data_IF_744337947677
#
_entry.id   IF_744337947677
#
_cell.length_a   1.000
_cell.length_b   1.000
_cell.length_c   1.000
_cell.angle_alpha   90.00
_cell.angle_beta   90.00
_cell.angle_gamma   90.00
#
_symmetry.space_group_name_H-M   'P 1'
#
loop_
_entity.id
_entity.type
_entity.pdbx_description
1 polymer ?
#
# COMPACT_ATOMS: atom_id res chain seq x y z
N UNK A 1 18.50 6.37 -8.44
CA UNK A 1 18.22 5.03 -7.79
C UNK A 1 16.98 4.83 -6.92
N UNK A 2 16.32 3.46 -7.02
CA UNK A 2 15.18 3.98 -6.14
C UNK A 2 15.16 2.59 -4.98
N UNK A 3 14.44 3.38 -4.13
CA UNK A 3 15.10 2.97 -2.44
C UNK A 3 13.55 1.76 -2.76
N UNK A 4 14.09 0.62 -2.34
CA UNK A 4 13.23 -0.71 -2.69
C UNK A 4 12.81 -1.20 -0.79
N UNK A 5 11.56 -0.78 -0.47
CA UNK A 5 10.97 -0.62 0.52
C UNK A 5 10.01 -2.25 0.88
N UNK A 6 10.05 -3.07 2.12
CA UNK A 6 9.17 -3.67 2.29
C UNK A 6 8.49 -2.95 3.67
N UNK A 7 7.18 -3.17 3.84
CA UNK A 7 6.84 -2.70 5.02
C UNK A 7 6.43 -4.02 6.44
N UNK A 8 7.04 -4.28 7.39
CA UNK A 8 6.22 -5.26 8.36
C UNK A 8 5.37 -4.23 9.26
N UNK A 9 3.69 -4.65 9.11
CA UNK A 9 2.81 -4.63 10.17
C UNK A 9 2.05 -3.49 9.28
N UNK A 10 1.18 -3.55 8.61
CA UNK A 10 -0.09 -3.07 8.00
C UNK A 10 -0.59 -2.32 8.50
N UNK A 11 -1.00 -2.06 9.91
CA UNK A 11 -2.00 -1.46 10.94
C UNK A 11 -2.02 0.19 10.04
N UNK A 12 -2.47 1.03 11.17
CA UNK A 12 -2.59 2.59 10.79
C UNK A 12 -1.64 3.38 10.14
N UNK A 13 -0.60 2.87 10.59
CA UNK A 13 1.13 3.77 10.23
C UNK A 13 1.54 2.96 8.69
N UNK A 14 1.46 1.66 8.56
CA UNK A 14 1.81 1.05 7.54
C UNK A 14 0.73 1.92 6.40
N UNK A 15 -0.41 1.56 6.49
CA UNK A 15 -1.22 1.75 5.32
C UNK A 15 -1.10 3.48 4.82
N UNK A 16 -1.03 4.61 5.61
CA UNK A 16 -0.88 5.82 5.57
C UNK A 16 0.33 6.24 5.24
N UNK A 17 1.43 5.37 5.48
CA UNK A 17 2.80 5.79 4.75
C UNK A 17 2.74 5.24 2.99
N UNK A 18 2.10 3.84 2.68
CA UNK A 18 1.79 3.72 1.71
C UNK A 18 0.94 4.90 0.88
N UNK A 19 0.14 5.42 1.66
CA UNK A 19 -0.86 6.39 0.52
C UNK A 19 -0.20 7.66 0.71
N UNK A 20 0.48 7.73 1.62
CA UNK A 20 1.69 9.00 1.50
C UNK A 20 2.21 9.12 0.50
N UNK A 21 2.84 7.71 0.14
CA UNK A 21 3.86 7.93 -1.36
C UNK A 21 3.11 8.22 -2.25
N UNK A 22 2.33 7.93 -2.84
CA UNK A 22 1.39 7.91 -4.26
C UNK A 22 0.81 9.35 -4.41
N UNK A 23 -0.06 9.83 -3.08
CA UNK A 23 -0.18 11.05 -2.64
C UNK A 23 0.81 12.19 -2.97
N UNK A 24 1.96 11.88 -2.76
CA UNK A 24 2.83 12.85 -2.77
C UNK A 24 3.90 13.12 -4.07
N UNK A 25 4.21 13.25 -5.39
CA UNK A 25 4.94 13.11 -6.33
C UNK A 25 6.23 13.58 -5.99
N UNK A 26 6.76 13.91 -5.19
CA UNK A 26 8.32 13.69 -4.83
C UNK A 26 9.18 12.46 -4.67
N UNK A 27 7.69 11.17 -4.24
CA UNK A 27 8.06 10.26 -3.49
C UNK A 27 8.01 9.05 -4.93
N UNK A 28 7.41 9.39 -5.93
CA UNK A 28 6.91 8.76 -6.96
C UNK A 28 8.12 7.64 -7.70
N UNK A 29 9.49 8.19 -8.06
CA UNK A 29 10.32 8.21 -8.83
C UNK A 29 11.51 7.48 -8.02
N UNK A 30 11.33 7.62 -6.35
CA UNK A 30 12.45 7.70 -5.21
C UNK A 30 12.26 5.90 -4.50
N UNK A 31 11.18 5.90 -4.18
CA UNK A 31 10.66 4.63 -3.48
C UNK A 31 9.70 3.58 -3.76
N UNK A 32 10.34 2.64 -3.98
CA UNK A 32 9.22 0.74 -4.38
C UNK A 32 8.91 0.67 -2.99
N UNK A 33 7.80 0.52 -2.92
CA UNK A 33 6.97 -0.50 -2.17
C UNK A 33 7.14 -2.05 -2.71
N UNK A 34 7.84 -2.92 -2.26
CA UNK A 34 8.02 -4.34 -3.03
C UNK A 34 7.17 -5.38 -2.20
N UNK A 35 6.71 -5.27 -0.83
CA UNK A 35 6.30 -6.07 -0.13
C UNK A 35 5.58 -5.71 1.20
N UNK A 36 4.41 -6.14 1.53
CA UNK A 36 3.85 -6.18 2.90
C UNK A 36 3.33 -7.24 3.53
N UNK A 37 3.82 -7.13 4.73
CA UNK A 37 3.39 -7.99 5.43
C UNK A 37 2.39 -7.96 6.50
N UNK A 38 1.32 -8.58 6.86
CA UNK A 38 0.58 -8.01 7.75
C UNK A 38 -0.51 -9.87 8.40
N UNK A 39 -0.83 -9.79 9.60
CA UNK A 39 -1.50 -10.56 10.15
C UNK A 39 -3.31 -10.68 9.52
N UNK A 40 -3.92 -9.73 8.95
CA UNK A 40 -4.94 -9.07 8.51
C UNK A 40 -4.82 -9.78 7.11
N UNK A 41 -6.21 -10.14 6.89
CA UNK A 41 -6.52 -10.64 5.24
C UNK A 41 -6.03 -10.05 4.13
N UNK A 42 -5.91 -10.41 2.91
CA UNK A 42 -5.36 -9.23 1.59
C UNK A 42 -6.71 -8.64 1.21
N UNK A 43 -7.57 -9.22 1.79
CA UNK A 43 -8.96 -8.22 1.33
C UNK A 43 -9.24 -7.55 2.18
N UNK A 44 -9.01 -7.57 3.47
CA UNK A 44 -9.07 -6.88 4.33
C UNK A 44 -7.63 -5.50 4.44
N UNK A 45 -6.86 -5.89 4.12
CA UNK A 45 -5.49 -5.05 3.96
C UNK A 45 -5.73 -3.96 2.52
N UNK A 46 -6.33 -5.01 1.62
CA UNK A 46 -7.14 -3.67 0.39
C UNK A 46 -8.02 -2.96 0.78
N UNK A 47 -9.27 -3.38 1.45
CA UNK A 47 -10.05 -2.62 1.76
C UNK A 47 -9.81 -1.18 2.56
N UNK A 48 -9.06 -1.51 3.65
CA UNK A 48 -8.44 -0.37 4.49
C UNK A 48 -7.19 0.32 4.04
N UNK A 49 -6.51 -0.30 2.72
CA UNK A 49 -5.98 1.08 2.33
C UNK A 49 -6.77 2.28 1.48
N UNK A 50 -7.87 1.17 0.74
CA UNK A 50 -8.65 2.02 -0.34
C UNK A 50 -9.34 2.93 0.28
N UNK A 51 -9.80 2.87 1.73
CA UNK A 51 -11.31 3.39 3.07
C UNK A 51 -10.29 3.61 3.98
N UNK A 52 -9.93 4.62 4.64
CA UNK A 52 -9.32 4.99 6.73
C UNK A 52 -10.70 6.19 6.85
N UNK A 53 -11.70 6.07 7.91
CA UNK A 53 -12.05 6.84 8.62
C UNK A 53 -11.73 8.37 8.56
N UNK A 54 -10.48 8.64 9.38
CA UNK A 54 -9.63 10.21 9.65
C UNK A 54 -9.38 10.36 8.40
N UNK A 55 -8.98 9.50 7.21
CA UNK A 55 -8.36 10.32 5.49
C UNK A 55 -8.80 10.42 4.45
N UNK A 56 -10.35 9.86 5.07
CA UNK A 56 -10.95 9.38 3.73
C UNK A 56 -11.13 8.43 2.49
N UNK A 57 -11.35 8.17 1.86
CA UNK A 57 -10.74 7.43 0.28
C UNK A 57 -9.70 7.79 -0.14
N UNK A 58 -8.76 6.77 -0.47
CA UNK A 58 -7.99 7.02 -1.06
C UNK A 58 -8.50 7.26 -2.80
N UNK A 59 -7.35 8.10 -3.18
CA UNK A 59 -7.32 8.56 -4.58
C UNK A 59 -7.48 7.82 -5.71
N UNK A 60 -6.45 6.70 -5.51
CA UNK A 60 -6.26 5.87 -6.42
C UNK A 60 -6.94 4.42 -6.19
N UNK A 61 -7.01 3.55 -7.03
CA UNK A 61 -7.76 2.54 -6.97
C UNK A 61 -7.16 1.63 -6.31
N UNK A 62 -7.22 0.56 -5.24
CA UNK A 62 -6.69 -0.38 -5.05
C UNK A 62 -7.51 -1.54 -5.30
N UNK A 63 -6.52 -2.52 -6.03
CA UNK A 63 -7.04 -4.13 -6.63
C UNK A 63 -5.99 -4.88 -5.83
N UNK A 64 -6.84 -6.02 -5.64
CA UNK A 64 -6.48 -6.94 -4.86
C UNK A 64 -6.26 -8.27 -6.32
N UNK A 65 -5.24 -9.18 -6.15
CA UNK A 65 -5.12 -9.65 -7.31
C UNK A 65 -4.33 -10.99 -7.06
N UNK A 66 -4.75 -11.88 -6.09
CA UNK A 66 -4.59 -12.83 -5.59
C UNK A 66 -3.81 -12.42 -4.32
N UNK A 67 -2.22 -12.88 -4.13
CA UNK A 67 -1.37 -12.30 -3.07
C UNK A 67 -0.60 -11.12 -3.13
N UNK A 68 -1.42 -9.79 -4.45
CA UNK A 68 -0.86 -8.78 -4.84
C UNK A 68 -1.57 -7.49 -4.85
N UNK A 69 -1.46 -6.29 -3.91
CA UNK A 69 -1.79 -5.16 -4.04
C UNK A 69 -1.25 -4.53 -4.91
N UNK A 70 -2.30 -4.04 -6.06
CA UNK A 70 -2.24 -3.37 -7.39
C UNK A 70 -2.70 -1.54 -7.15
N UNK A 71 -1.75 -0.82 -7.24
CA UNK A 71 -1.57 0.47 -7.03
C UNK A 71 -1.36 1.35 -8.10
N UNK A 72 -1.80 2.02 -9.26
CA UNK A 72 -1.51 2.07 -10.51
C UNK A 72 -1.22 0.98 -11.40
N UNK A 73 0.18 1.46 -11.55
CA UNK A 73 1.00 0.07 -12.40
C UNK A 73 2.00 -0.67 -11.38
N UNK A 74 1.69 -0.58 -9.62
CA UNK A 74 2.54 -1.00 -9.29
C UNK A 74 2.17 -2.44 -8.49
N UNK A 75 2.72 -3.40 -8.25
CA UNK A 75 2.41 -5.02 -7.63
C UNK A 75 2.91 -5.07 -6.47
N UNK A 76 2.56 -4.81 -5.40
CA UNK A 76 2.80 -5.07 -4.20
C UNK A 76 2.94 -6.58 -3.57
N UNK A 77 3.73 -6.98 -2.97
CA UNK A 77 3.52 -8.35 -2.81
C UNK A 77 2.83 -8.70 -1.48
N UNK A 78 2.08 -9.18 -0.94
CA UNK A 78 1.40 -9.26 0.07
C UNK A 78 2.14 -10.75 1.27
N UNK A 79 2.00 -10.91 2.24
CA UNK A 79 2.59 -11.81 3.20
C UNK A 79 2.07 -11.53 4.49
N UNK A 80 1.94 -13.32 5.23
CA UNK A 80 1.36 -13.26 6.65
C UNK A 80 2.52 -14.31 6.95
#
# INVERSE_FOLDING_TARGET
MTLRIAINGYGRIGRNIVRALYENPRFEHSIEIVAINDLASFEAMAHLTQFDSTHGRFDREVILQGDKLCINEDQIQLLS
#
